data_IF_082964341826
#
_entry.id   IF_082964341826
#
_cell.length_a   1.000
_cell.length_b   1.000
_cell.length_c   1.000
_cell.angle_alpha   90.00
_cell.angle_beta   90.00
_cell.angle_gamma   90.00
#
_symmetry.space_group_name_H-M   'P 1'
#
loop_
_entity.id
_entity.type
_entity.pdbx_description
1 polymer ?
#
# COMPACT_ATOMS: atom_id res chain seq x y z
N UNK A 1 -1.64 20.78 9.36
CA UNK A 1 -0.66 20.64 8.70
C UNK A 1 -0.55 20.24 7.11
N UNK A 2 -0.47 20.37 6.23
CA UNK A 2 -1.25 20.06 4.78
C UNK A 2 0.83 19.61 4.50
N UNK A 3 0.48 18.30 4.91
CA UNK A 3 2.03 17.35 4.04
C UNK A 3 2.02 17.71 2.85
N UNK A 4 3.42 18.05 2.66
CA UNK A 4 4.33 17.58 1.35
C UNK A 4 3.58 16.24 0.46
N UNK A 5 2.71 16.75 -0.52
CA UNK A 5 2.45 15.57 -1.06
C UNK A 5 3.66 14.62 -1.36
N UNK A 6 3.32 13.37 -0.85
CA UNK A 6 4.73 11.98 -1.17
C UNK A 6 4.36 11.43 -1.96
N UNK A 7 5.20 10.73 -3.09
CA UNK A 7 4.61 10.00 -4.38
C UNK A 7 5.16 8.51 -3.01
N UNK A 8 3.91 7.56 -2.99
CA UNK A 8 4.39 6.35 -2.18
C UNK A 8 4.42 5.15 -2.84
N UNK A 9 5.66 4.21 -2.71
CA UNK A 9 5.95 2.91 -3.66
C UNK A 9 4.98 1.82 -3.01
N UNK A 10 4.99 0.64 -3.63
CA UNK A 10 4.43 -0.39 -3.65
C UNK A 10 4.80 -1.10 -2.07
N UNK A 11 6.17 -0.75 -2.28
CA UNK A 11 6.65 -2.14 -0.55
C UNK A 11 5.97 -0.96 0.00
N UNK A 12 5.74 0.30 0.56
CA UNK A 12 5.32 0.81 1.85
C UNK A 12 3.84 0.30 2.15
N UNK A 13 3.04 0.12 0.96
CA UNK A 13 2.00 -0.43 0.29
C UNK A 13 1.06 -2.02 1.57
N UNK A 14 2.87 -2.93 0.91
CA UNK A 14 3.05 -4.46 1.11
C UNK A 14 2.94 -4.27 2.55
N UNK A 15 4.23 -3.61 3.54
CA UNK A 15 4.26 -3.66 4.40
C UNK A 15 2.82 -3.42 5.16
N UNK A 16 1.99 -2.59 4.60
CA UNK A 16 0.59 -2.08 6.00
C UNK A 16 -0.43 -3.22 5.28
N UNK A 17 -0.17 -3.45 4.17
CA UNK A 17 -1.56 -4.72 3.00
C UNK A 17 -1.01 -6.22 3.76
N UNK A 18 0.09 -6.57 4.09
CA UNK A 18 0.03 -7.66 4.00
C UNK A 18 1.43 -7.95 4.95
N UNK A 19 1.06 -9.37 5.40
CA UNK A 19 2.02 -10.20 6.50
C UNK A 19 2.90 -10.93 6.44
N UNK A 20 3.78 -10.30 5.57
CA UNK A 20 4.94 -11.08 4.99
C UNK A 20 6.16 -12.02 6.31
N UNK A 21 5.44 -13.23 6.54
CA UNK A 21 6.03 -14.05 7.40
C UNK A 21 7.64 -14.79 7.19
N UNK A 22 8.58 -13.95 6.37
CA UNK A 22 9.26 -13.91 5.67
C UNK A 22 10.64 -13.34 6.91
N UNK A 23 9.89 -12.30 7.09
CA UNK A 23 10.23 -11.05 7.47
C UNK A 23 10.47 -11.58 9.20
N UNK A 24 11.46 -11.46 10.02
CA UNK A 24 11.42 -11.55 11.31
C UNK A 24 10.45 -10.34 12.09
N UNK A 25 9.58 -11.27 12.88
CA UNK A 25 8.26 -10.73 13.71
C UNK A 25 8.69 -9.00 14.38
N UNK A 26 9.48 -8.65 15.23
CA UNK A 26 9.90 -7.29 15.52
C UNK A 26 10.16 -6.13 14.41
N UNK A 27 10.87 -6.75 12.99
CA UNK A 27 10.85 -6.14 11.86
C UNK A 27 9.74 -5.80 11.11
N UNK A 28 9.17 -6.90 11.32
CA UNK A 28 7.24 -6.71 10.64
C UNK A 28 6.84 -6.20 11.13
N UNK A 29 6.72 -5.40 12.32
CA UNK A 29 6.02 -4.99 13.07
C UNK A 29 6.29 -3.64 12.88
N UNK A 30 7.51 -3.56 13.20
CA UNK A 30 8.09 -2.06 12.57
C UNK A 30 7.93 -1.35 11.91
N UNK A 31 7.95 -2.40 10.48
CA UNK A 31 7.87 -1.97 9.17
C UNK A 31 6.47 -1.30 8.90
N UNK A 32 5.63 -2.41 9.53
CA UNK A 32 4.14 -2.11 9.08
C UNK A 32 3.76 -1.33 10.36
N UNK A 33 4.11 -0.61 11.47
CA UNK A 33 4.07 0.76 11.84
C UNK A 33 4.69 2.05 11.42
N UNK A 34 5.54 1.91 10.68
CA UNK A 34 5.97 2.95 9.63
C UNK A 34 4.83 3.10 8.79
N UNK A 35 4.58 2.37 7.84
CA UNK A 35 3.87 2.33 6.62
C UNK A 35 2.46 2.55 6.96
N UNK A 36 1.72 2.27 8.07
CA UNK A 36 0.56 2.88 8.62
C UNK A 36 0.77 4.35 8.54
N UNK A 37 1.81 4.57 9.97
CA UNK A 37 1.49 5.92 9.44
C UNK A 37 2.03 7.01 8.46
N UNK A 38 2.64 6.20 7.34
CA UNK A 38 2.87 7.45 6.22
C UNK A 38 1.72 7.40 5.49
N UNK A 39 1.01 6.38 5.61
CA UNK A 39 0.06 6.09 4.68
C UNK A 39 -1.44 6.34 5.00
N UNK A 40 -1.54 7.08 6.43
CA UNK A 40 -2.86 7.76 7.16
C UNK A 40 -3.37 9.39 6.97
N UNK A 41 -2.13 9.55 6.60
CA UNK A 41 -2.08 11.33 5.64
C UNK A 41 -2.73 10.92 4.72
N UNK A 42 -2.88 12.65 4.20
CA UNK A 42 -4.02 12.97 2.90
C UNK A 42 -2.60 13.65 2.24
N UNK A 43 -3.04 13.36 1.15
CA UNK A 43 -1.87 13.81 -0.06
C UNK A 43 -1.03 12.97 -0.66
N UNK A 44 -1.35 11.35 -0.27
CA UNK A 44 -0.59 10.49 -1.41
C UNK A 44 -0.68 10.47 -1.98
N UNK A 45 0.64 10.68 -3.03
CA UNK A 45 0.37 10.25 -4.52
C UNK A 45 0.82 9.05 -4.68
N UNK A 46 0.08 8.07 -5.79
CA UNK A 46 0.60 6.89 -6.37
C UNK A 46 0.17 6.94 -7.76
N UNK A 47 1.40 5.45 -8.18
CA UNK A 47 0.93 5.44 -9.85
C UNK A 47 0.62 4.56 -10.14
N UNK A 48 -0.33 4.42 -11.37
CA UNK A 48 -0.85 3.31 -11.93
C UNK A 48 0.22 2.13 -11.60
N UNK A 49 1.03 1.86 -11.77
CA UNK A 49 2.32 0.61 -11.71
C UNK A 49 1.98 0.30 -10.61
N UNK A 50 2.11 1.27 -9.24
CA UNK A 50 2.26 0.99 -8.28
C UNK A 50 0.69 0.07 -7.64
N UNK A 51 -0.30 0.68 -8.21
CA UNK A 51 -1.39 -0.26 -7.77
C UNK A 51 -1.64 -1.21 -8.58
N UNK A 52 -0.74 -1.71 -9.93
CA UNK A 52 -0.92 -3.24 -10.65
C UNK A 52 -0.27 -3.89 -9.14
N UNK A 53 1.34 -3.50 -8.47
CA UNK A 53 1.75 -3.95 -8.37
C UNK A 53 1.66 -4.65 -6.89
N UNK A 54 0.84 -3.79 -6.15
CA UNK A 54 0.10 -4.24 -4.99
C UNK A 54 -0.57 -4.90 -5.44
N UNK A 55 -1.40 -5.07 -6.30
CA UNK A 55 -2.87 -5.82 -6.65
C UNK A 55 -1.78 -7.31 -7.11
N UNK A 56 -0.83 -7.38 -7.52
CA UNK A 56 0.00 -8.73 -8.37
C UNK A 56 0.12 -9.00 -6.82
N UNK A 57 0.59 -8.49 -6.23
CA UNK A 57 1.44 -9.05 -4.71
C UNK A 57 0.27 -9.83 -3.71
N UNK A 58 -0.87 -8.88 -3.48
CA UNK A 58 -1.70 -9.34 -2.94
C UNK A 58 -2.54 -10.83 -3.58
N UNK A 59 -2.52 -10.79 -4.66
CA UNK A 59 -2.92 -11.82 -5.05
C UNK A 59 -2.06 -13.24 -5.00
N UNK A 60 -0.68 -12.79 -5.61
CA UNK A 60 0.11 -14.43 -5.58
C UNK A 60 0.62 -14.65 -3.65
N UNK A 61 0.87 -13.46 -3.12
CA UNK A 61 1.24 -13.64 -2.07
C UNK A 61 0.70 -13.75 -0.82
N UNK A 62 -0.51 -12.65 -0.66
CA UNK A 62 -1.39 -13.05 0.13
C UNK A 62 -2.83 -13.84 0.08
N UNK A 63 -3.00 -14.54 -0.70
CA UNK A 63 -4.36 -14.86 -1.25
C UNK A 63 -5.20 -14.44 -1.26
N UNK A 64 -5.26 -12.88 -1.42
CA UNK A 64 -6.53 -11.86 -1.76
C UNK A 64 -7.77 -12.39 -2.88
N UNK A 65 -8.46 -12.77 -2.92
CA UNK A 65 -9.48 -12.57 -3.78
C UNK A 65 -9.97 -11.80 -4.75
N UNK A 66 -10.28 -11.74 -5.65
CA UNK A 66 -10.39 -10.79 -6.71
C UNK A 66 -11.52 -9.53 -6.18
N UNK A 67 -12.59 -10.03 -5.25
CA UNK A 67 -13.26 -8.59 -4.79
C UNK A 67 -12.79 -7.78 -3.49
N UNK A 68 -11.75 -8.86 -2.95
CA UNK A 68 -10.84 -8.14 -1.87
C UNK A 68 -10.16 -7.12 -2.71
N UNK A 69 -9.21 -7.74 -3.76
CA UNK A 69 -8.24 -6.76 -4.64
C UNK A 69 -9.31 -5.48 -4.95
N UNK A 70 -10.44 -5.41 -5.48
CA UNK A 70 -11.05 -4.64 -5.86
C UNK A 70 -11.78 -3.68 -4.76
N UNK A 71 -11.77 -3.77 -3.45
CA UNK A 71 -12.06 -3.17 -2.71
C UNK A 71 -10.72 -2.51 -2.60
N UNK A 72 -9.75 -3.62 -2.47
CA UNK A 72 -8.22 -2.58 -2.22
C UNK A 72 -8.30 -1.83 -3.26
N UNK A 73 -8.31 -1.85 -4.17
CA UNK A 73 -8.38 -0.85 -5.87
C UNK A 73 -9.28 0.53 -5.81
N UNK A 74 -10.79 0.06 -5.40
CA UNK A 74 -11.49 1.18 -5.10
C UNK A 74 -10.63 2.44 -3.53
N UNK A 75 -10.21 1.39 -2.89
CA UNK A 75 -9.81 2.56 -1.48
C UNK A 75 -8.54 3.05 -1.51
N UNK A 76 -7.42 2.86 -3.03
CA UNK A 76 -6.37 3.65 -3.48
C UNK A 76 -7.04 4.66 -3.69
N UNK A 77 -7.85 4.54 -4.75
CA UNK A 77 -8.29 5.77 -5.64
C UNK A 77 -8.93 6.85 -5.36
N UNK A 78 -9.97 6.31 -4.01
CA UNK A 78 -10.60 7.14 -2.94
C UNK A 78 -9.38 8.04 -1.99
N UNK A 79 -8.31 7.75 -1.90
CA UNK A 79 -7.32 7.82 -0.85
C UNK A 79 -6.06 8.42 -1.32
N UNK A 80 -5.56 8.34 -2.50
CA UNK A 80 -4.68 8.82 -3.08
C UNK A 80 -4.96 9.57 -4.69
N UNK A 81 -4.21 10.51 -4.43
CA UNK A 81 -3.62 11.29 -5.94
C UNK A 81 -3.24 10.11 -6.84
N UNK A 82 -3.65 10.04 -8.27
CA UNK A 82 -3.04 9.14 -8.67
C UNK A 82 -2.20 10.13 -9.40
N UNK A 83 -0.80 9.70 -9.99
CA UNK A 83 0.31 10.41 -11.14
C UNK A 83 -0.32 9.66 -12.40
N UNK A 84 0.04 9.85 -13.85
CA UNK A 84 0.03 9.21 -14.26
C UNK A 84 1.86 9.95 -15.27
N UNK A 85 2.72 9.08 -15.53
CA UNK A 85 3.94 9.23 -15.17
C UNK A 85 4.17 8.27 -16.60
#
# INVERSE_FOLDING_TARGET
MTGVPSFIDTNVWLYRLFDDKKIEEIERERKRNIAISITSYEGIIISTQVVNEVCANLLKKASFKEEQIKAVIQSLYRRCALSIH
#
